data_IF_123002497041
#
_entry.id   IF_123002497041
#
_cell.length_a   1.000
_cell.length_b   1.000
_cell.length_c   1.000
_cell.angle_alpha   90.00
_cell.angle_beta   90.00
_cell.angle_gamma   90.00
#
_symmetry.space_group_name_H-M   'P 1'
#
loop_
_entity.id
_entity.type
_entity.pdbx_description
1 polymer ?
#
# COMPACT_ATOMS: atom_id res chain seq x y z
N UNK A 1 -1.55 -27.77 17.30
CA UNK A 1 -0.92 -26.90 17.85
C UNK A 1 0.14 -26.63 16.37
N UNK A 2 0.14 -25.26 16.18
CA UNK A 2 0.59 -24.76 14.82
C UNK A 2 2.10 -24.46 15.16
N UNK A 3 3.23 -25.23 14.31
CA UNK A 3 4.59 -25.16 14.35
C UNK A 3 5.29 -24.00 14.46
N UNK A 4 4.90 -22.67 15.43
CA UNK A 4 5.77 -21.56 14.94
C UNK A 4 6.95 -21.84 16.37
N UNK A 5 7.59 -22.55 16.00
CA UNK A 5 9.01 -22.53 16.58
C UNK A 5 9.75 -20.98 16.03
N UNK A 6 10.34 -20.35 17.08
CA UNK A 6 10.69 -19.30 17.23
C UNK A 6 12.55 -19.49 16.30
N UNK A 7 12.40 -19.30 14.82
CA UNK A 7 13.69 -18.65 14.13
C UNK A 7 14.71 -17.81 15.02
N UNK A 8 14.63 -17.37 16.20
CA UNK A 8 15.81 -16.84 16.84
C UNK A 8 17.33 -16.79 16.63
N UNK A 9 17.79 -17.34 15.50
CA UNK A 9 19.11 -17.76 15.46
C UNK A 9 19.91 -16.85 13.85
N UNK A 10 19.12 -16.16 13.20
CA UNK A 10 19.48 -15.68 11.68
C UNK A 10 19.88 -14.17 11.75
N UNK A 11 21.00 -13.28 12.21
CA UNK A 11 21.73 -12.66 11.49
C UNK A 11 21.83 -10.97 11.77
N UNK A 12 21.84 -10.58 13.01
CA UNK A 12 21.88 -8.98 13.12
C UNK A 12 22.67 -8.41 12.31
N UNK A 13 23.97 -8.92 12.10
CA UNK A 13 24.62 -7.87 10.81
C UNK A 13 24.23 -8.08 9.38
N UNK A 14 22.98 -9.00 9.20
CA UNK A 14 22.42 -8.62 7.69
C UNK A 14 21.30 -7.58 7.95
N UNK A 15 20.87 -7.69 9.26
CA UNK A 15 19.65 -6.63 9.05
C UNK A 15 20.22 -5.48 8.98
N UNK A 16 21.53 -4.99 9.51
CA UNK A 16 21.78 -3.64 9.30
C UNK A 16 22.20 -3.50 8.52
N UNK A 17 22.73 -4.26 7.55
CA UNK A 17 23.26 -3.90 6.17
C UNK A 17 22.18 -4.25 4.97
N UNK A 18 21.27 -4.72 5.34
CA UNK A 18 20.04 -4.30 4.46
C UNK A 18 18.87 -2.94 5.03
N UNK A 19 19.01 -2.57 6.11
CA UNK A 19 18.11 -1.15 6.49
C UNK A 19 19.41 -0.06 5.78
N UNK A 20 20.62 -0.23 5.73
CA UNK A 20 21.55 0.75 5.23
C UNK A 20 21.35 1.16 3.88
N UNK A 21 21.17 -0.37 3.12
CA UNK A 21 21.14 0.00 1.75
C UNK A 21 19.32 0.14 1.32
N UNK A 22 18.51 -0.06 2.02
CA UNK A 22 16.88 0.53 2.42
C UNK A 22 16.90 1.95 2.36
N UNK A 23 17.79 2.76 3.23
CA UNK A 23 17.78 3.76 3.35
C UNK A 23 18.50 4.50 2.14
N UNK A 24 19.44 3.96 1.68
CA UNK A 24 20.07 4.72 0.76
C UNK A 24 19.11 4.87 -0.71
N UNK A 25 18.62 3.79 -0.80
CA UNK A 25 16.68 3.61 -1.78
C UNK A 25 15.90 4.51 -1.74
N UNK A 26 15.89 5.13 -0.23
CA UNK A 26 14.54 6.07 -0.21
C UNK A 26 15.34 6.89 -0.33
N UNK A 27 16.28 7.68 0.05
CA UNK A 27 16.90 8.49 0.08
C UNK A 27 17.01 8.65 -1.75
N UNK A 28 17.32 8.13 -2.42
CA UNK A 28 17.84 8.46 -4.02
C UNK A 28 16.45 8.48 -4.38
N UNK A 29 15.28 7.81 -4.15
CA UNK A 29 13.81 8.01 -4.77
C UNK A 29 13.52 9.30 -4.29
N UNK A 30 13.47 10.00 -3.03
CA UNK A 30 13.29 10.83 -2.76
C UNK A 30 13.82 11.98 -3.55
N UNK A 31 15.00 12.15 -3.61
CA UNK A 31 15.49 12.80 -5.01
C UNK A 31 15.29 12.89 -6.26
N UNK A 32 15.20 11.94 -7.13
CA UNK A 32 14.16 11.58 -7.81
C UNK A 32 12.81 12.10 -8.05
N UNK A 33 11.79 11.87 -7.50
CA UNK A 33 10.55 12.18 -6.96
C UNK A 33 10.25 13.97 -6.35
N UNK A 34 11.50 14.57 -6.20
CA UNK A 34 11.50 15.77 -5.43
C UNK A 34 11.20 16.95 -6.40
N UNK A 35 11.52 16.80 -7.59
CA UNK A 35 10.98 17.51 -8.74
C UNK A 35 9.10 17.13 -9.23
N UNK A 36 8.83 16.49 -8.75
CA UNK A 36 7.61 15.70 -9.22
C UNK A 36 6.29 16.16 -8.20
N UNK A 37 5.74 16.75 -8.43
CA UNK A 37 4.02 16.46 -7.18
C UNK A 37 3.64 14.97 -6.08
N UNK A 38 4.28 13.62 -6.95
CA UNK A 38 4.25 12.34 -6.48
C UNK A 38 5.01 12.57 -5.22
N UNK A 39 5.99 13.54 -5.10
CA UNK A 39 7.16 13.43 -4.15
C UNK A 39 6.76 13.88 -3.14
N UNK A 40 5.43 14.70 -2.75
CA UNK A 40 4.91 15.61 -2.36
C UNK A 40 3.56 14.62 -1.55
N UNK A 41 3.24 13.29 -1.68
CA UNK A 41 2.49 12.48 -1.66
C UNK A 41 2.52 11.39 -1.03
N UNK A 42 4.07 11.06 -0.80
CA UNK A 42 4.61 10.32 0.11
C UNK A 42 4.95 10.87 1.63
N UNK A 43 4.56 9.87 2.50
CA UNK A 43 5.05 9.99 3.93
C UNK A 43 5.82 9.97 4.33
N UNK A 44 7.07 11.24 4.47
CA UNK A 44 8.22 10.99 4.93
C UNK A 44 7.99 10.75 6.75
N UNK A 45 8.36 9.66 7.17
CA UNK A 45 8.83 8.86 8.36
C UNK A 45 10.13 9.36 8.56
N UNK A 46 9.83 10.32 10.31
CA UNK A 46 11.10 10.30 11.06
C UNK A 46 12.36 9.53 10.60
N UNK A 47 13.59 9.47 10.79
CA UNK A 47 15.01 8.56 10.25
C UNK A 47 14.84 8.02 11.50
N UNK A 48 14.14 7.90 12.95
CA UNK A 48 14.55 7.71 13.95
C UNK A 48 13.38 6.65 14.34
N UNK A 49 12.54 6.36 12.74
CA UNK A 49 10.84 5.38 13.20
C UNK A 49 11.81 3.98 12.19
N UNK A 50 13.06 3.98 11.66
CA UNK A 50 13.66 2.56 11.06
C UNK A 50 13.76 1.78 12.26
N UNK A 51 13.87 1.68 13.06
CA UNK A 51 14.28 1.21 14.71
C UNK A 51 12.63 -0.11 14.75
N UNK A 52 11.57 0.42 14.22
CA UNK A 52 10.32 0.46 14.68
C UNK A 52 9.72 -0.29 13.65
N UNK A 53 10.70 -0.86 12.55
CA UNK A 53 9.89 -1.46 11.82
C UNK A 53 8.85 -2.48 11.76
N UNK A 54 8.93 -3.51 13.18
CA UNK A 54 7.88 -4.07 13.90
C UNK A 54 6.72 -3.43 13.95
N UNK A 55 6.62 -1.89 14.05
CA UNK A 55 4.99 -1.71 14.71
C UNK A 55 3.98 -1.64 13.87
N UNK A 56 4.79 -2.21 12.46
CA UNK A 56 3.58 -1.89 11.47
C UNK A 56 2.39 -3.01 11.63
N UNK A 57 1.42 -2.08 12.77
CA UNK A 57 -0.11 -2.97 12.92
C UNK A 57 -0.78 -2.75 12.02
N UNK A 58 -1.69 -4.54 11.57
CA UNK A 58 -2.48 -4.45 10.29
C UNK A 58 -3.15 -3.10 10.14
N UNK A 59 -3.56 -2.71 8.88
CA UNK A 59 -4.35 -1.74 8.95
C UNK A 59 -5.74 -2.74 8.89
N UNK A 60 -6.83 -1.70 9.79
CA UNK A 60 -7.88 -2.23 10.45
C UNK A 60 -9.04 -1.88 9.38
N UNK A 61 -9.86 -2.68 8.58
CA UNK A 61 -10.01 -2.42 7.18
C UNK A 61 -11.73 -2.59 7.83
N UNK A 62 -12.59 -1.39 7.50
CA UNK A 62 -14.19 -1.58 7.60
C UNK A 62 -14.90 -2.06 5.95
N UNK A 63 -14.93 -3.69 6.37
CA UNK A 63 -15.48 -3.88 5.17
C UNK A 63 -16.67 -3.40 4.68
N UNK A 64 -17.80 -2.69 5.42
CA UNK A 64 -19.35 -2.13 5.12
C UNK A 64 -18.70 -0.93 4.55
N UNK A 65 -17.62 -0.10 4.53
CA UNK A 65 -17.03 1.20 3.71
C UNK A 65 -16.39 0.44 2.64
N UNK A 66 -15.84 -1.17 2.35
CA UNK A 66 -15.56 -1.39 1.01
C UNK A 66 -16.61 -1.49 -0.05
N UNK A 67 -17.35 -2.26 0.94
CA UNK A 67 -18.83 -2.94 0.36
C UNK A 67 -19.25 -1.52 -0.36
N UNK A 68 -19.91 -0.45 0.34
CA UNK A 68 -20.34 0.83 -0.13
C UNK A 68 -19.46 1.34 -1.36
N UNK A 69 -18.41 1.41 -1.12
CA UNK A 69 -17.39 1.65 -1.89
C UNK A 69 -17.09 1.14 -3.23
N UNK A 70 -17.14 0.13 -3.36
CA UNK A 70 -17.51 -0.78 -4.42
C UNK A 70 -18.77 -1.05 -5.22
N UNK A 71 -19.55 -0.78 -4.07
CA UNK A 71 -20.89 -0.80 -4.95
C UNK A 71 -21.35 0.23 -5.60
N UNK A 72 -21.06 1.87 -4.89
CA UNK A 72 -20.86 3.05 -5.73
C UNK A 72 -20.09 2.75 -6.98
N UNK A 73 -19.25 2.13 -6.71
CA UNK A 73 -18.18 2.15 -8.06
C UNK A 73 -18.82 1.76 -9.26
N UNK A 74 -19.26 0.37 -8.94
CA UNK A 74 -20.35 -0.73 -10.07
C UNK A 74 -21.60 0.68 -9.98
N UNK A 75 -22.49 1.32 -9.53
CA UNK A 75 -23.67 2.03 -9.57
C UNK A 75 -23.17 2.90 -10.83
N UNK A 76 -22.01 3.63 -10.54
CA UNK A 76 -21.64 4.34 -11.86
C UNK A 76 -21.04 3.89 -12.62
N UNK A 77 -21.18 2.42 -13.49
CA UNK A 77 -20.56 1.45 -14.20
C UNK A 77 -18.73 2.09 -14.32
N UNK A 78 -18.31 2.28 -13.40
CA UNK A 78 -16.58 2.73 -13.23
C UNK A 78 -16.88 3.87 -13.98
N UNK A 79 -17.20 5.08 -13.95
CA UNK A 79 -16.87 6.17 -14.55
C UNK A 79 -16.84 7.14 -13.49
N UNK A 80 -15.95 8.45 -13.78
CA UNK A 80 -14.85 9.27 -12.98
C UNK A 80 -16.32 9.72 -11.67
N UNK A 81 -15.71 9.42 -10.78
CA UNK A 81 -16.96 9.74 -9.18
C UNK A 81 -16.10 9.47 -7.69
N UNK A 82 -16.77 9.67 -6.72
CA UNK A 82 -16.48 10.04 -5.45
C UNK A 82 -14.99 8.28 -5.30
N UNK A 83 -15.97 7.84 -5.84
CA UNK A 83 -15.08 5.61 -5.66
C UNK A 83 -14.26 5.31 -6.79
N UNK A 84 -14.32 5.76 -7.80
CA UNK A 84 -13.14 5.76 -8.73
C UNK A 84 -12.19 6.75 -8.40
N UNK A 85 -11.96 7.98 -8.34
CA UNK A 85 -11.36 8.78 -7.52
C UNK A 85 -10.05 8.35 -6.51
N UNK A 86 -11.31 6.96 -5.34
CA UNK A 86 -10.36 6.68 -4.31
C UNK A 86 -9.54 5.63 -4.88
N UNK A 87 -9.99 4.77 -5.77
CA UNK A 87 -9.72 3.41 -6.40
C UNK A 87 -9.01 3.10 -7.16
N UNK A 88 -8.86 4.29 -7.89
CA UNK A 88 -8.34 4.36 -9.26
C UNK A 88 -6.63 4.88 -8.83
N UNK A 89 -5.71 5.48 -7.99
CA UNK A 89 -4.85 5.71 -7.60
C UNK A 89 -4.15 4.63 -6.98
N UNK A 90 -5.04 3.63 -6.37
CA UNK A 90 -4.60 2.45 -5.62
C UNK A 90 -4.63 0.88 -6.50
N UNK A 91 -4.08 1.28 -7.74
CA UNK A 91 -4.31 0.74 -8.88
C UNK A 91 -5.35 -0.66 -9.40
N UNK A 92 -6.88 -0.38 -8.29
CA UNK A 92 -7.88 -1.22 -8.37
C UNK A 92 -9.05 -0.32 -9.86
N UNK A 93 -8.93 -1.23 -10.96
CA UNK A 93 -9.20 -0.95 -12.14
C UNK A 93 -10.30 -2.08 -11.83
N UNK A 94 -11.85 -1.87 -11.71
CA UNK A 94 -12.75 -2.84 -12.16
C UNK A 94 -13.55 -3.08 -13.32
N UNK A 95 -12.94 -3.77 -14.20
CA UNK A 95 -13.87 -3.91 -15.45
C UNK A 95 -15.25 -4.05 -14.78
N UNK A 96 -15.87 -3.20 -15.64
CA UNK A 96 -17.56 -3.09 -15.14
C UNK A 96 -17.92 -4.10 -16.44
N UNK A 97 -17.41 -5.42 -16.62
CA UNK A 97 -17.95 -6.14 -17.82
C UNK A 97 -19.35 -6.28 -17.36
N UNK A 98 -20.52 -5.71 -18.10
CA UNK A 98 -21.67 -6.04 -18.11
C UNK A 98 -21.95 -7.61 -18.04
N UNK A 99 -22.39 -8.21 -17.25
CA UNK A 99 -22.58 -9.60 -17.70
C UNK A 99 -23.69 -9.42 -18.60
N UNK A 100 -22.87 -9.70 -20.03
CA UNK A 100 -23.40 -9.85 -21.20
C UNK A 100 -24.60 -11.14 -21.30
N UNK A 101 -25.60 -10.59 -20.91
CA UNK A 101 -27.29 -11.62 -20.90
C UNK A 101 -27.22 -12.22 -22.92
N UNK A 102 -26.49 -13.15 -22.77
CA UNK A 102 -26.60 -13.60 -23.86
C UNK A 102 -28.30 -13.96 -24.84
N UNK A 103 -29.02 -13.29 -25.72
CA UNK A 103 -29.83 -13.56 -25.99
C UNK A 103 -30.14 -14.81 -26.89
#
# INVERSE_FOLDING_TARGET
MSDYEEDNFVKNNSYESLKTKMQVYMDEMDKELSSTTIGESFVKKDKDMFEDVEDFSPVDIDMNALKNILESYKSQLGEAGPSSNMLGPMGVDLDVSEDKIPI
#
